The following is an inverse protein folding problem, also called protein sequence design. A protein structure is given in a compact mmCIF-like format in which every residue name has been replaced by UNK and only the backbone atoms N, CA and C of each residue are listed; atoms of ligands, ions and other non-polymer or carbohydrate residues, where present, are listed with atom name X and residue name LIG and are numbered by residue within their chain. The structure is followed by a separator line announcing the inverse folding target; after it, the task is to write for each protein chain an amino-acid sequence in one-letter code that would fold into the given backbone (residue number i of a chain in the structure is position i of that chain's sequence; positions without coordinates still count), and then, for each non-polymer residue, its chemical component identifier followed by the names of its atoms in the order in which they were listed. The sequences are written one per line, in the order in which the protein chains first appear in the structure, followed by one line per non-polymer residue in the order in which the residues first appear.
data_IF_486278423938
#
_entry.id   IF_486278423938
#
_cell.length_a   1.000
_cell.length_b   1.000
_cell.length_c   1.000
_cell.angle_alpha   90.00
_cell.angle_beta   90.00
_cell.angle_gamma   90.00
#
_symmetry.space_group_name_H-M   'P 1'
#
loop_
_entity.id
_entity.type
_entity.pdbx_description
1 polymer ?
#
# COMPACT_ATOMS: atom_id res chain seq x y z
N UNK A 1 11.15 -11.41 22.63
CA UNK A 1 10.28 -10.32 21.76
C UNK A 1 10.75 -11.54 20.64
N UNK A 2 10.15 -11.07 19.42
CA UNK A 2 9.94 -11.89 18.09
C UNK A 2 10.60 -11.36 16.95
N UNK A 3 12.33 -11.99 16.92
CA UNK A 3 13.17 -11.68 16.26
C UNK A 3 12.66 -11.13 14.71
N UNK A 4 11.80 -12.46 14.04
CA UNK A 4 11.77 -12.29 12.27
C UNK A 4 11.76 -11.16 12.23
N UNK A 5 11.84 -10.83 10.76
CA UNK A 5 11.60 -9.55 10.12
C UNK A 5 10.51 -9.13 9.68
N UNK A 6 10.07 -7.75 9.34
CA UNK A 6 9.05 -7.50 8.94
C UNK A 6 9.36 -7.15 7.25
N UNK A 7 8.35 -8.15 6.39
CA UNK A 7 8.86 -7.69 4.48
C UNK A 7 8.10 -6.60 4.71
N UNK A 8 8.29 -5.87 3.63
CA UNK A 8 8.27 -4.95 3.14
C UNK A 8 8.22 -5.15 1.55
N UNK A 9 6.99 -4.82 0.82
CA UNK A 9 7.04 -4.82 -0.55
C UNK A 9 6.65 -3.51 -1.21
N UNK A 10 6.48 -3.58 -2.58
CA UNK A 10 6.14 -2.24 -3.60
C UNK A 10 6.61 -2.62 -4.57
N UNK A 11 5.88 -2.20 -5.63
CA UNK A 11 6.16 -2.43 -7.29
C UNK A 11 7.33 -1.74 -7.65
N UNK A 12 7.92 -1.34 -6.79
CA UNK A 12 9.06 0.09 -7.54
C UNK A 12 10.44 0.07 -6.13
N UNK A 13 10.25 1.72 -6.29
CA UNK A 13 11.38 1.77 -4.88
C UNK A 13 10.26 3.60 -4.29
N UNK A 14 9.43 3.64 -4.55
CA UNK A 14 8.52 3.98 -3.76
C UNK A 14 8.04 3.98 -2.18
N UNK A 15 8.13 2.73 -2.41
CA UNK A 15 8.04 1.91 -0.65
C UNK A 15 9.11 1.82 0.24
N UNK A 16 10.16 2.50 -0.38
CA UNK A 16 11.79 2.95 0.67
C UNK A 16 11.47 4.06 1.56
N UNK A 17 10.10 4.96 1.50
CA UNK A 17 9.87 6.00 2.30
C UNK A 17 9.21 5.29 3.15
N UNK A 18 8.29 4.41 3.24
CA UNK A 18 7.90 3.65 4.39
C UNK A 18 9.05 2.64 4.95
N UNK A 19 9.44 2.16 4.42
CA UNK A 19 10.83 1.55 5.47
C UNK A 19 11.74 2.46 6.09
N UNK A 20 11.66 3.60 5.52
CA UNK A 20 12.73 5.22 6.10
C UNK A 20 11.66 5.10 7.77
N UNK A 21 10.50 5.82 7.39
CA UNK A 21 9.74 5.41 8.73
C UNK A 21 9.68 4.76 9.56
N UNK A 22 9.50 3.37 9.17
CA UNK A 22 9.19 2.10 10.19
C UNK A 22 10.95 2.24 10.75
N UNK A 23 11.90 2.45 9.92
CA UNK A 23 13.21 2.40 10.65
C UNK A 23 13.08 3.44 11.68
N UNK A 24 12.36 4.59 11.32
CA UNK A 24 12.46 5.90 12.76
C UNK A 24 11.62 5.13 13.86
N UNK A 25 10.81 4.60 13.62
CA UNK A 25 9.81 3.83 14.65
C UNK A 25 10.04 2.77 15.44
N UNK A 26 10.81 1.77 14.99
CA UNK A 26 11.32 0.62 15.37
C UNK A 26 12.61 0.34 14.67
N UNK A 27 13.87 1.15 15.48
CA UNK A 27 14.77 1.48 14.92
C UNK A 27 15.49 -0.81 15.36
N UNK A 28 14.87 -1.29 16.15
CA UNK A 28 15.66 -2.70 16.10
C UNK A 28 14.98 -3.73 15.72
N UNK A 29 13.98 -2.80 14.92
CA UNK A 29 13.42 -4.40 14.13
C UNK A 29 13.97 -4.64 12.64
N UNK A 30 14.25 -6.15 12.12
CA UNK A 30 14.58 -6.45 11.11
C UNK A 30 13.78 -6.59 9.88
N UNK A 31 14.47 -5.74 8.93
CA UNK A 31 13.35 -5.45 7.63
C UNK A 31 14.10 -6.52 6.38
N UNK A 32 13.00 -6.93 5.50
CA UNK A 32 13.26 -6.85 4.29
C UNK A 32 12.30 -6.62 3.12
N UNK A 33 12.60 -5.52 2.37
CA UNK A 33 12.45 -5.01 1.56
C UNK A 33 12.67 -5.57 0.02
N UNK A 34 11.21 -5.43 -0.69
CA UNK A 34 11.30 -6.28 -1.93
C UNK A 34 10.47 -5.07 -3.13
N UNK A 35 11.30 -4.65 -4.06
CA UNK A 35 10.73 -3.92 -5.23
C UNK A 35 10.50 -4.48 -6.39
N UNK A 36 9.25 -4.86 -6.70
CA UNK A 36 8.80 -5.35 -8.12
C UNK A 36 9.02 -4.89 -9.33
N UNK A 37 10.67 -4.35 -9.06
CA UNK A 37 10.46 -3.27 -10.66
C UNK A 37 10.97 -3.72 -12.17
N UNK A 38 10.78 -5.27 -11.66
CA UNK A 38 10.70 -5.53 -13.37
C UNK A 38 9.25 -5.77 -14.04
N UNK A 39 8.28 -5.83 -13.17
CA UNK A 39 6.95 -5.74 -13.45
C UNK A 39 6.12 -4.17 -13.57
N UNK A 40 6.80 -3.45 -13.31
CA UNK A 40 6.21 -1.83 -13.32
C UNK A 40 5.98 -1.69 -14.59
N UNK A 41 5.07 -0.73 -14.90
CA UNK A 41 4.07 -0.36 -13.73
C UNK A 41 3.01 -0.85 -13.41
N UNK A 42 2.52 -0.86 -12.19
CA UNK A 42 1.25 -1.60 -12.11
C UNK A 42 -0.14 -0.96 -11.98
N UNK A 43 0.06 0.82 -11.76
CA UNK A 43 -1.21 1.67 -12.09
C UNK A 43 -2.29 1.28 -13.24
N UNK A 44 -1.98 0.88 -14.14
CA UNK A 44 -2.27 0.52 -15.57
C UNK A 44 -2.77 -1.03 -15.55
N UNK A 45 -2.59 -1.94 -14.63
CA UNK A 45 -2.93 -3.37 -14.89
C UNK A 45 -4.63 -3.49 -14.28
N UNK A 46 -4.94 -4.61 -15.02
CA UNK A 46 -5.93 -5.43 -14.75
C UNK A 46 -5.86 -5.92 -12.91
N UNK A 47 -6.86 -6.09 -11.97
CA UNK A 47 -7.52 -6.17 -10.90
C UNK A 47 -6.85 -7.89 -10.62
N UNK A 48 -6.73 -8.75 -11.80
CA UNK A 48 -6.48 -10.40 -11.81
C UNK A 48 -4.80 -10.04 -11.72
N UNK A 49 -4.22 -9.33 -12.72
CA UNK A 49 -2.72 -9.01 -12.77
C UNK A 49 -2.04 -8.49 -11.83
N UNK A 50 -2.28 -7.55 -11.16
CA UNK A 50 -2.05 -7.05 -10.02
C UNK A 50 -2.38 -7.85 -8.85
N UNK A 51 -3.65 -8.75 -8.95
CA UNK A 51 -3.59 -9.83 -7.22
C UNK A 51 -2.27 -11.08 -7.56
N UNK A 52 -2.34 -11.42 -9.13
CA UNK A 52 -1.49 -11.99 -9.34
C UNK A 52 -0.17 -11.95 -8.53
N UNK A 53 0.33 -10.93 -9.25
CA UNK A 53 1.63 -10.12 -8.66
C UNK A 53 1.64 -10.32 -7.22
N UNK A 54 0.97 -9.51 -6.92
CA UNK A 54 0.89 -9.35 -5.17
C UNK A 54 1.05 -10.70 -4.16
N UNK A 55 0.67 -11.83 -5.02
CA UNK A 55 0.40 -13.09 -4.53
C UNK A 55 2.21 -14.05 -4.38
N UNK A 56 2.58 -13.55 -5.46
CA UNK A 56 4.41 -13.93 -5.89
C UNK A 56 4.77 -12.78 -4.84
N UNK A 57 4.89 -11.68 -5.01
CA UNK A 57 5.89 -11.26 -3.71
C UNK A 57 5.78 -11.17 -2.43
N UNK A 58 4.18 -11.59 -1.90
CA UNK A 58 4.25 -12.46 -0.63
C UNK A 58 4.46 -13.57 -0.26
N UNK A 59 4.56 -14.31 -1.57
CA UNK A 59 5.33 -15.95 -1.52
C UNK A 59 6.74 -15.66 -1.76
N UNK A 60 6.95 -14.77 -2.27
CA UNK A 60 8.71 -14.54 -2.08
C UNK A 60 9.32 -14.39 -0.90
N UNK A 61 8.51 -13.30 0.18
CA UNK A 61 9.12 -12.63 1.23
C UNK A 61 8.51 -13.64 2.35
N UNK A 62 7.49 -14.33 2.06
CA UNK A 62 7.61 -15.57 3.33
C UNK A 62 8.71 -16.69 3.15
N UNK A 63 9.44 -16.66 1.96
CA UNK A 63 10.39 -17.42 2.26
C UNK A 63 11.61 -17.15 2.95
N UNK A 64 11.69 -15.88 3.90
CA UNK A 64 12.42 -15.21 4.17
C UNK A 64 12.07 -15.40 6.19
N UNK A 65 11.14 -16.01 6.51
CA UNK A 65 10.57 -16.77 8.06
C UNK A 65 10.00 -15.20 8.51
N UNK A 66 8.99 -14.35 7.75
CA UNK A 66 9.02 -13.08 8.40
C UNK A 66 7.73 -13.11 9.23
N UNK A 67 7.79 -12.15 10.18
CA UNK A 67 6.78 -12.03 11.05
C UNK A 67 5.31 -11.63 10.74
N UNK A 68 4.94 -10.23 9.55
CA UNK A 68 4.42 -9.81 8.94
C UNK A 68 4.83 -9.33 7.90
N UNK A 69 3.65 -8.69 7.06
CA UNK A 69 3.79 -7.72 5.66
C UNK A 69 3.60 -6.38 6.15
N UNK A 70 3.99 -5.53 5.03
CA UNK A 70 3.74 -3.89 4.60
C UNK A 70 3.66 -3.75 3.27
N UNK A 71 2.28 -3.63 3.07
CA UNK A 71 2.41 -3.34 1.66
C UNK A 71 2.47 -2.13 1.64
N UNK A 72 3.58 -1.72 1.04
CA UNK A 72 3.97 0.03 0.73
C UNK A 72 3.20 0.29 -0.78
N UNK A 73 3.03 -0.01 -1.26
CA UNK A 73 2.56 0.00 -2.86
C UNK A 73 0.62 0.48 -2.88
N UNK A 74 1.06 2.03 -3.18
CA UNK A 74 -0.71 2.26 -2.77
C UNK A 74 -1.60 1.23 -3.93
N UNK A 75 -1.36 1.26 -4.79
CA UNK A 75 -2.06 0.29 -5.85
C UNK A 75 -2.66 -1.09 -5.37
N UNK A 76 -1.31 -1.84 -4.84
CA UNK A 76 -1.80 -3.32 -4.29
C UNK A 76 -2.74 -3.12 -3.02
N UNK A 77 -2.56 -2.02 -2.13
CA UNK A 77 -3.08 -1.89 -0.95
C UNK A 77 -4.51 -1.72 -0.90
N UNK A 78 -4.67 -0.87 -2.39
CA UNK A 78 -6.07 -0.20 -3.05
C UNK A 78 -7.19 -1.81 -3.30
N UNK A 79 -6.54 -2.40 -3.67
CA UNK A 79 -7.06 -3.18 -5.29
C UNK A 79 -6.97 -4.98 -4.20
N UNK A 80 -5.90 -5.26 -3.73
CA UNK A 80 -5.74 -6.71 -3.44
C UNK A 80 -5.25 -7.23 -1.71
N UNK A 81 -5.45 -6.47 -0.92
CA UNK A 81 -4.85 -6.58 0.63
C UNK A 81 -6.12 -6.89 0.92
N UNK A 82 -7.43 -6.67 1.01
CA UNK A 82 -8.36 -7.40 1.24
C UNK A 82 -8.22 -9.33 1.04
N UNK A 83 -7.93 -9.71 -0.40
CA UNK A 83 -7.63 -11.14 -0.86
C UNK A 83 -6.29 -11.29 0.14
N UNK A 84 -5.27 -11.17 0.00
CA UNK A 84 -4.29 -11.16 0.49
C UNK A 84 -4.02 -11.87 1.82
N UNK A 85 -5.21 -10.68 2.77
CA UNK A 85 -5.32 -10.62 4.24
C UNK A 85 -6.03 -12.26 4.60
N UNK A 86 -6.94 -12.57 3.99
CA UNK A 86 -7.93 -13.79 3.89
C UNK A 86 -6.74 -14.93 3.22
N UNK A 87 -6.20 -15.13 2.46
CA UNK A 87 -5.00 -16.21 2.28
C UNK A 87 -3.65 -16.50 2.65
N UNK A 88 -3.49 -15.58 3.56
CA UNK A 88 -2.35 -15.48 4.72
C UNK A 88 -2.58 -15.76 6.08
N UNK A 89 -1.86 -16.38 6.83
CA UNK A 89 -2.31 -16.47 8.22
C UNK A 89 -1.40 -15.51 8.93
N UNK A 90 -0.38 -14.57 7.84
CA UNK A 90 0.46 -13.66 9.53
C UNK A 90 0.02 -12.23 8.78
N UNK A 91 -0.16 -10.98 9.96
CA UNK A 91 -0.55 -10.13 9.63
C UNK A 91 0.05 -9.43 8.47
N UNK A 92 -0.95 -8.74 7.53
CA UNK A 92 -0.51 -7.81 5.87
C UNK A 92 -0.87 -6.56 6.83
N UNK A 93 -0.83 -5.69 6.41
CA UNK A 93 -0.77 -3.80 6.39
C UNK A 93 -0.82 -3.30 5.15
N UNK A 94 -1.56 -2.53 5.00
CA UNK A 94 -1.41 -1.78 3.95
C UNK A 94 -1.36 -0.39 4.01
N UNK A 95 -0.87 0.51 3.34
CA UNK A 95 -0.89 2.23 3.67
C UNK A 95 -2.05 3.07 3.47
N UNK A 96 -3.20 2.30 2.76
CA UNK A 96 -3.88 3.27 2.63
C UNK A 96 -5.18 4.06 3.52
N UNK A 97 -5.20 2.90 5.01
CA UNK A 97 -5.83 2.97 6.08
C UNK A 97 -5.40 3.62 7.12
N UNK A 98 -3.70 4.03 7.28
CA UNK A 98 -3.17 5.16 7.88
C UNK A 98 -3.24 6.60 7.35
N UNK A 99 -3.04 6.44 5.78
CA UNK A 99 -3.37 7.77 5.26
C UNK A 99 -4.83 8.50 5.00
N UNK A 100 -6.02 7.72 5.24
CA UNK A 100 -7.03 7.93 5.17
C UNK A 100 -7.34 8.52 6.65
N UNK A 101 -7.15 8.14 7.71
CA UNK A 101 -7.29 8.73 9.11
C UNK A 101 -6.52 9.76 9.08
N UNK A 102 -5.09 9.70 8.67
CA UNK A 102 -4.32 11.17 8.90
C UNK A 102 -4.96 11.88 7.67
N UNK A 103 -5.57 12.23 6.51
CA UNK A 103 -6.51 12.66 5.88
C UNK A 103 -7.53 13.49 6.60
N UNK A 104 -8.43 12.51 7.32
CA UNK A 104 -9.68 12.85 7.97
C UNK A 104 -9.20 13.58 9.34
N UNK A 105 -8.11 13.44 10.10
CA UNK A 105 -7.90 14.31 11.07
C UNK A 105 -6.98 16.05 10.54
N UNK A 106 -6.25 16.02 9.94
CA UNK A 106 -5.85 17.06 9.22
C UNK A 106 -6.93 18.12 8.42
N UNK A 107 -7.92 17.16 7.85
CA UNK A 107 -8.39 18.25 7.02
C UNK A 107 -9.69 19.39 7.98
N UNK A 108 -9.59 20.99 7.26
CA UNK A 108 -10.19 22.07 7.91
C UNK A 108 -11.37 22.14 7.33
N UNK A 109 -11.20 21.82 6.36
CA UNK A 109 -12.59 22.21 4.86
C UNK A 109 -13.19 20.79 4.98
N UNK A 110 -13.01 19.57 5.54
CA UNK A 110 -14.11 18.05 5.08
C UNK A 110 -13.86 18.39 3.67
N UNK A 111 -13.15 18.59 3.13
CA UNK A 111 -12.48 18.47 1.53
C UNK A 111 -11.04 17.88 1.57
N UNK A 112 -11.19 16.74 0.55
CA UNK A 112 -9.64 15.55 0.54
C UNK A 112 -9.82 15.65 -1.01
N UNK A 113 -8.80 15.88 -1.45
CA UNK A 113 -8.25 15.94 -2.57
C UNK A 113 -7.06 14.13 -2.70
N UNK A 114 -7.65 13.61 -3.72
CA UNK A 114 -6.93 12.84 -4.22
C UNK A 114 -6.21 12.37 -5.49
N UNK A 115 -4.92 12.15 -5.71
CA UNK A 115 -4.35 12.00 -6.54
C UNK A 115 -3.67 10.67 -6.57
N UNK A 116 -4.08 9.56 -7.56
CA UNK A 116 -3.63 8.21 -7.37
C UNK A 116 -3.09 7.41 -8.42
N UNK A 117 -2.79 6.32 -9.01
CA UNK A 117 -3.05 5.38 -10.05
C UNK A 117 -4.57 5.57 -10.73
N UNK A 118 -4.58 4.75 -11.66
CA UNK A 118 -6.18 4.71 -12.29
C UNK A 118 -6.65 3.25 -11.45
N UNK A 119 -5.67 2.71 -11.32
CA UNK A 119 -6.54 1.33 -10.65
C UNK A 119 -6.87 1.64 -9.38
N UNK A 120 -6.30 2.44 -8.25
CA UNK A 120 -6.43 3.11 -7.08
C UNK A 120 -7.41 4.12 -7.27
N UNK A 121 -7.70 4.68 -7.73
CA UNK A 121 -8.88 5.27 -8.27
C UNK A 121 -10.50 4.72 -8.95
N UNK A 122 -9.88 3.69 -9.22
CA UNK A 122 -11.15 2.99 -10.14
C UNK A 122 -11.42 2.20 -8.45
N UNK A 123 -10.64 1.54 -7.95
CA UNK A 123 -11.14 0.85 -6.78
C UNK A 123 -12.01 1.42 -5.59
N UNK A 124 -11.95 2.61 -6.13
CA UNK A 124 -12.75 3.47 -4.59
C UNK A 124 -12.46 3.19 -3.09
N UNK A 125 -11.72 2.77 -2.62
CA UNK A 125 -10.85 2.03 -1.73
C UNK A 125 -10.60 3.52 -0.34
N UNK A 126 -9.78 4.53 -1.05
CA UNK A 126 -9.91 5.64 -0.35
C UNK A 126 -11.64 6.51 0.10
N UNK A 127 -12.00 6.25 -0.80
CA UNK A 127 -13.72 7.40 -0.87
C UNK A 127 -14.25 6.33 -0.04
N UNK A 128 -13.86 4.39 0.31
CA UNK A 128 -14.82 3.78 1.09
C UNK A 128 -14.07 3.95 2.37
N UNK A 129 -13.15 4.28 2.62
CA UNK A 129 -12.22 4.51 3.92
C UNK A 129 -12.28 5.55 4.71
N UNK A 130 -12.26 6.72 3.67
CA UNK A 130 -12.39 8.05 4.66
C UNK A 130 -14.02 8.09 4.87
N UNK A 131 -14.94 7.85 4.20
CA UNK A 131 -16.19 8.08 4.42
C UNK A 131 -16.70 7.08 5.88
N UNK A 132 -16.34 6.22 5.89
CA UNK A 132 -16.65 4.86 6.91
C UNK A 132 -15.64 5.64 8.41
N UNK A 133 -14.78 6.76 8.42
CA UNK A 133 -14.47 7.24 9.26
C UNK A 133 -14.72 8.30 9.71
N UNK A 134 -15.49 9.61 8.57
CA UNK A 134 -15.87 10.40 8.69
C UNK A 134 -16.96 10.78 7.65
N UNK A 135 -17.96 10.37 7.16
CA UNK A 135 -19.14 10.58 6.10
C UNK A 135 -19.54 12.00 5.91
N UNK A 136 -18.69 13.19 6.28
CA UNK A 136 -19.22 14.37 6.21
C UNK A 136 -17.77 14.88 5.28
N UNK A 137 -16.45 14.17 4.68
CA UNK A 137 -15.17 14.47 4.21
C UNK A 137 -15.58 13.65 2.71
N UNK A 138 -15.69 14.71 2.16
CA UNK A 138 -15.74 14.59 0.60
C UNK A 138 -14.67 14.46 -0.19
N UNK A 139 -14.11 13.38 -0.57
CA UNK A 139 -13.02 13.10 -1.84
C UNK A 139 -13.41 13.71 -3.01
N UNK A 140 -12.36 14.21 -3.38
CA UNK A 140 -12.20 14.53 -4.57
C UNK A 140 -10.86 13.74 -5.66
N UNK A 141 -11.19 12.65 -6.36
CA UNK A 141 -10.60 11.84 -7.02
C UNK A 141 -9.96 12.30 -8.18
N UNK A 142 -8.42 12.26 -8.69
CA UNK A 142 -8.12 12.22 -9.99
C UNK A 142 -7.06 11.13 -9.78
N UNK A 143 -7.62 10.41 -11.33
CA UNK A 143 -6.00 9.59 -11.90
C UNK A 143 -5.15 9.97 -12.29
N UNK A 144 -3.87 9.96 -11.91
CA UNK A 144 -2.35 10.12 -12.69
C UNK A 144 -2.07 8.75 -13.10
N UNK A 145 -1.86 8.79 -14.22
CA UNK A 145 -1.11 7.85 -14.90
C UNK A 145 0.12 7.30 -14.79
N UNK A 146 1.04 8.62 -14.37
CA UNK A 146 2.44 8.48 -14.58
C UNK A 146 2.90 8.80 -12.86
N UNK A 147 1.45 8.73 -11.88
CA UNK A 147 1.84 9.11 -10.30
C UNK A 147 2.80 8.10 -10.26
N UNK A 148 4.23 8.45 -9.23
CA UNK A 148 5.27 7.34 -8.80
C UNK A 148 6.14 6.96 -9.80
N UNK A 149 6.33 7.26 -10.85
CA UNK A 149 7.12 6.98 -11.72
C UNK A 149 8.02 7.88 -12.14
N UNK A 150 9.50 7.94 -11.80
CA UNK A 150 10.43 8.94 -12.04
C UNK A 150 10.43 9.10 -13.68
N UNK A 151 10.80 10.05 -13.97
CA UNK A 151 10.81 10.64 -15.38
C UNK A 151 12.34 10.89 -15.46
N UNK A 152 12.90 9.39 -16.19
CA UNK A 152 13.95 9.79 -17.17
C UNK A 152 14.29 10.82 -18.46
#
# INVERSE_FOLDING_TARGET
MDQRPVGVFDSGVGGLSAVRELRKLLPSENIIYFGDTSRVPYGGRSPEILLKYARQDVHFLRSFDIKAILVACGTVSTTCLPILRRENDLPILGVVEPACRRAVQVTKTRRVGLIATAASVRSGAYEKCIGGLDPAVKVIAKACPQIGRAHV
#
